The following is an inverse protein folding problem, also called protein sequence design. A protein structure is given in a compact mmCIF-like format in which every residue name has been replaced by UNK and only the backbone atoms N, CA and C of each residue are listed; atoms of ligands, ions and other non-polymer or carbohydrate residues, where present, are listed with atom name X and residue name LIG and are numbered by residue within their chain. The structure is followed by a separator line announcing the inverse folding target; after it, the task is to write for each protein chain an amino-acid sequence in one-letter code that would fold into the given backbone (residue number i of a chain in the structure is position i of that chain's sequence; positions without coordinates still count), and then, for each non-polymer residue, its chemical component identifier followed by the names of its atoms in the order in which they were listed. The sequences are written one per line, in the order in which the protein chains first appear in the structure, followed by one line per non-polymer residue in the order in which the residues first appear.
data_IF_691584923261
#
_entry.id   IF_691584923261
#
_cell.length_a   1.000
_cell.length_b   1.000
_cell.length_c   1.000
_cell.angle_alpha   90.00
_cell.angle_beta   90.00
_cell.angle_gamma   90.00
#
_symmetry.space_group_name_H-M   'P 1'
#
loop_
_entity.id
_entity.type
_entity.pdbx_description
1 polymer ?
#
# COMPACT_ATOMS: atom_id res chain seq x y z
N UNK A 1 27.42 -23.75 0.52
CA UNK A 1 28.16 -22.70 0.33
C UNK A 1 26.79 -21.49 0.68
N UNK A 2 27.58 -20.92 2.21
CA UNK A 2 26.33 -19.90 2.89
C UNK A 2 26.80 -18.42 2.23
N UNK A 3 25.24 -18.18 2.49
CA UNK A 3 24.95 -17.02 1.54
C UNK A 3 25.17 -15.75 2.58
N UNK A 4 26.36 -15.52 2.75
CA UNK A 4 26.58 -13.84 3.56
C UNK A 4 25.69 -13.02 3.22
N UNK A 5 24.69 -12.98 4.21
CA UNK A 5 23.86 -11.81 4.48
C UNK A 5 24.54 -10.34 5.04
N UNK A 6 23.83 -9.41 3.56
CA UNK A 6 24.92 -8.29 4.45
C UNK A 6 23.81 -7.68 5.03
N UNK A 7 24.26 -6.93 6.31
CA UNK A 7 23.88 -6.15 6.86
C UNK A 7 22.97 -5.30 6.53
N UNK A 8 21.55 -4.90 6.73
CA UNK A 8 20.97 -4.17 6.03
C UNK A 8 20.46 -4.23 4.97
N UNK A 9 20.72 -5.94 4.39
CA UNK A 9 19.57 -5.93 2.85
C UNK A 9 18.42 -6.50 3.33
N UNK A 10 17.44 -5.95 3.55
CA UNK A 10 16.41 -6.51 3.27
C UNK A 10 15.85 -7.48 2.79
N UNK A 11 15.33 -8.77 2.78
CA UNK A 11 14.65 -9.87 1.77
C UNK A 11 13.73 -9.13 1.08
N UNK A 12 13.40 -8.72 -0.17
CA UNK A 12 12.35 -8.06 -0.71
C UNK A 12 10.80 -9.45 -1.15
N UNK A 13 9.89 -9.32 -0.44
CA UNK A 13 9.15 -10.27 -0.66
C UNK A 13 7.93 -10.12 -1.54
N UNK A 14 7.73 -10.27 -2.39
CA UNK A 14 7.21 -9.66 -3.80
C UNK A 14 5.77 -10.59 -4.00
N UNK A 15 4.07 -10.03 -4.22
CA UNK A 15 3.56 -10.76 -4.20
C UNK A 15 2.93 -11.69 -3.16
N UNK A 16 3.22 -11.68 -1.58
CA UNK A 16 2.85 -12.09 -1.31
C UNK A 16 1.92 -11.32 -0.01
N UNK A 17 1.40 -11.78 0.85
CA UNK A 17 0.80 -11.39 2.13
C UNK A 17 1.45 -11.56 3.49
N UNK A 18 1.69 -10.55 4.20
CA UNK A 18 2.18 -10.69 5.48
C UNK A 18 1.26 -9.52 6.62
N UNK A 19 2.29 -9.51 8.11
CA UNK A 19 1.71 -9.12 8.62
C UNK A 19 1.37 -7.32 8.46
N UNK A 20 2.93 -6.49 7.16
CA UNK A 20 2.62 -5.45 6.86
C UNK A 20 2.76 -5.56 5.89
N UNK A 21 1.78 -4.91 4.77
CA UNK A 21 2.00 -5.24 3.83
C UNK A 21 1.68 -3.61 2.99
N UNK A 22 2.94 -3.29 1.89
CA UNK A 22 2.89 -2.57 1.19
C UNK A 22 2.32 -2.45 0.04
N UNK A 23 1.23 -2.09 -0.15
CA UNK A 23 -0.13 -2.70 -1.45
C UNK A 23 0.77 -1.20 -2.20
N UNK A 24 0.67 -1.85 -3.74
CA UNK A 24 0.74 -0.86 -4.49
C UNK A 24 -0.68 -0.46 -5.54
N UNK A 25 -0.76 0.66 -5.21
CA UNK A 25 -2.55 1.22 -5.80
C UNK A 25 -1.85 2.08 -6.92
N UNK A 26 -3.07 2.63 -7.75
CA UNK A 26 -3.28 3.57 -9.02
C UNK A 26 -3.84 4.88 -8.36
N UNK A 27 -3.77 5.60 -9.35
CA UNK A 27 -4.58 7.17 -8.33
C UNK A 27 -6.39 7.05 -8.92
N UNK A 28 -6.87 5.72 -9.05
CA UNK A 28 -8.05 5.46 -8.54
C UNK A 28 -8.67 5.44 -7.27
N UNK A 29 -6.72 5.30 -6.06
CA UNK A 29 -7.82 5.38 -4.69
C UNK A 29 -8.30 6.54 -4.67
N UNK A 30 -7.46 7.78 -4.89
CA UNK A 30 -8.11 9.24 -4.58
C UNK A 30 -9.62 9.60 -4.57
N UNK A 31 -10.16 9.23 -5.72
CA UNK A 31 -12.07 8.61 -6.20
C UNK A 31 -12.44 8.36 -4.63
N UNK A 32 -11.97 7.26 -3.94
CA UNK A 32 -12.22 6.63 -2.88
C UNK A 32 -11.92 6.66 -1.78
N UNK A 33 -11.22 7.76 -1.37
CA UNK A 33 -10.55 8.07 0.28
C UNK A 33 -11.08 8.10 1.19
N UNK A 34 -12.75 8.64 1.14
CA UNK A 34 -13.56 8.15 2.48
C UNK A 34 -13.53 6.68 2.57
N UNK A 35 -13.60 5.63 1.43
CA UNK A 35 -14.06 4.23 1.70
C UNK A 35 -12.89 3.36 0.89
N UNK A 36 -11.60 3.47 1.38
CA UNK A 36 -10.22 3.31 0.52
C UNK A 36 -11.02 1.81 0.42
N UNK A 37 -9.98 0.91 -0.55
CA UNK A 37 -10.07 -0.27 -0.72
C UNK A 37 -8.66 -0.83 -1.73
N UNK A 38 -8.54 -1.96 -1.22
CA UNK A 38 -7.04 -2.46 -2.09
C UNK A 38 -7.49 -3.23 -3.11
N UNK A 39 -7.91 -2.85 -4.05
CA UNK A 39 -7.90 -4.09 -5.63
C UNK A 39 -6.87 -4.73 -5.82
N UNK A 40 -7.36 -6.06 -6.41
CA UNK A 40 -7.01 -6.69 -7.00
C UNK A 40 -6.96 -7.22 -8.22
N UNK A 41 -6.33 -7.52 -9.14
CA UNK A 41 -6.73 -8.20 -10.54
C UNK A 41 -6.67 -9.69 -10.71
N UNK A 42 -7.63 -10.28 -11.67
CA UNK A 42 -7.99 -11.62 -11.50
C UNK A 42 -6.98 -13.06 -11.12
N UNK A 43 -6.35 -12.60 -11.48
CA UNK A 43 -4.73 -13.51 -11.77
C UNK A 43 -4.11 -13.47 -9.96
N UNK A 44 -4.71 -12.78 -9.09
CA UNK A 44 -3.98 -12.10 -7.64
C UNK A 44 -4.97 -12.19 -6.45
N UNK A 45 -6.11 -13.01 -6.75
CA UNK A 45 -7.35 -13.19 -6.09
C UNK A 45 -6.29 -14.14 -4.95
N UNK A 46 -5.68 -14.94 -4.80
CA UNK A 46 -5.26 -15.68 -3.32
C UNK A 46 -4.61 -14.44 -2.36
N UNK A 47 -4.01 -13.62 -3.14
CA UNK A 47 -3.36 -12.31 -2.44
C UNK A 47 -4.67 -11.61 -1.72
N UNK A 48 -5.87 -11.47 -2.47
CA UNK A 48 -6.64 -10.89 -1.84
C UNK A 48 -7.43 -11.58 -0.82
N UNK A 49 -7.24 -12.62 -1.07
CA UNK A 49 -8.28 -13.69 0.07
C UNK A 49 -7.28 -13.61 1.57
N UNK A 50 -5.78 -13.43 1.34
CA UNK A 50 -5.16 -13.54 2.81
C UNK A 50 -4.62 -12.27 3.46
N UNK A 51 -5.67 -11.21 2.38
CA UNK A 51 -5.42 -10.11 3.46
C UNK A 51 -6.63 -9.66 4.16
N UNK A 52 -6.68 -9.86 5.48
CA UNK A 52 -7.89 -9.71 6.47
C UNK A 52 -7.32 -9.39 7.08
N UNK A 53 -8.67 -8.63 8.05
CA UNK A 53 -8.63 -8.16 9.25
C UNK A 53 -7.43 -8.70 10.55
N UNK A 54 -6.78 -7.30 11.15
CA UNK A 54 -5.47 -7.45 11.50
C UNK A 54 -4.06 -7.43 10.66
N UNK A 55 -4.21 -7.53 9.33
CA UNK A 55 -2.91 -6.87 8.57
C UNK A 55 -2.80 -5.48 8.76
N UNK A 56 -1.84 -4.99 8.36
CA UNK A 56 -1.89 -3.53 8.10
C UNK A 56 -1.18 -3.43 6.72
N UNK A 57 -1.72 -2.77 6.19
CA UNK A 57 -1.64 -1.84 4.53
C UNK A 57 -1.22 -0.34 4.03
N UNK A 58 -0.02 -0.40 3.61
CA UNK A 58 0.42 0.83 3.57
C UNK A 58 0.24 1.35 2.37
N UNK A 59 -0.64 2.47 1.96
CA UNK A 59 -1.26 2.44 0.25
C UNK A 59 0.37 3.16 -0.33
N UNK A 60 0.87 3.02 -1.16
CA UNK A 60 1.49 3.16 -2.36
C UNK A 60 1.09 3.72 -3.52
N UNK A 61 1.42 4.86 -3.89
CA UNK A 61 0.70 5.23 -5.26
C UNK A 61 1.48 5.61 -6.18
N UNK A 62 1.40 5.09 -7.37
CA UNK A 62 2.21 4.81 -8.33
C UNK A 62 2.20 6.10 -9.06
N UNK A 63 1.48 6.90 -9.19
CA UNK A 63 1.46 7.84 -9.82
C UNK A 63 0.29 8.95 -9.78
N UNK A 64 0.40 10.29 -9.76
CA UNK A 64 1.60 10.80 -9.86
C UNK A 64 2.92 10.79 -8.82
N UNK A 65 2.26 10.29 -7.40
CA UNK A 65 3.37 10.88 -6.65
C UNK A 65 4.15 9.84 -6.57
N UNK A 66 4.36 8.11 -6.48
CA UNK A 66 5.36 7.48 -6.32
C UNK A 66 5.48 7.72 -4.60
N UNK A 67 4.66 7.75 -3.91
CA UNK A 67 4.57 7.82 -2.44
C UNK A 67 3.75 7.17 -1.51
N UNK A 68 4.27 6.75 -0.77
CA UNK A 68 3.52 5.74 0.24
C UNK A 68 2.37 6.86 1.34
N UNK A 69 0.83 6.95 1.04
CA UNK A 69 0.16 8.08 1.63
C UNK A 69 -0.70 8.17 2.71
N UNK A 70 -0.43 6.48 3.36
CA UNK A 70 -0.92 6.18 4.85
C UNK A 70 -1.08 4.85 4.68
N UNK A 71 -1.80 4.65 6.14
CA UNK A 71 -1.82 3.57 6.33
C UNK A 71 -3.02 2.93 6.70
N UNK A 72 -3.56 1.72 6.24
CA UNK A 72 -4.82 1.24 6.41
C UNK A 72 -5.19 -0.39 7.34
N UNK A 73 -6.15 -0.53 7.77
CA UNK A 73 -6.35 -2.00 8.02
C UNK A 73 -7.43 -2.27 7.12
N UNK A 74 -7.48 -3.66 6.58
CA UNK A 74 -9.37 -4.37 6.53
C UNK A 74 -10.14 -4.53 7.12
N UNK A 75 -10.96 -4.00 6.86
CA UNK A 75 -12.76 -4.07 7.63
C UNK A 75 -13.42 -5.10 7.68
N UNK A 76 -12.64 -5.95 6.73
CA UNK A 76 -13.28 -7.66 6.41
C UNK A 76 -12.96 -7.77 5.13
N UNK A 77 -13.47 -8.90 5.16
CA UNK A 77 -12.63 -10.08 3.64
C UNK A 77 -12.92 -9.55 2.15
N UNK A 78 -12.32 -9.74 1.30
CA UNK A 78 -12.45 -9.52 0.27
C UNK A 78 -13.56 -10.37 -0.37
N UNK A 79 -14.24 -9.33 -0.97
CA UNK A 79 -15.46 -8.81 -1.73
C UNK A 79 -15.11 -8.72 -3.14
N UNK A 80 -15.72 -9.73 -3.67
CA UNK A 80 -15.78 -9.56 -5.62
C UNK A 80 -16.84 -8.94 -6.02
N UNK A 81 -16.54 -8.05 -7.16
CA UNK A 81 -16.83 -7.22 -7.71
C UNK A 81 -16.90 -6.79 -8.90
N UNK A 82 -17.45 -7.60 -9.93
CA UNK A 82 -17.23 -7.88 -11.37
C UNK A 82 -16.96 -6.84 -12.21
N UNK A 83 -17.90 -5.58 -12.09
CA UNK A 83 -17.62 -4.62 -12.75
C UNK A 83 -16.30 -3.73 -12.55
N UNK A 84 -15.42 -4.26 -11.55
CA UNK A 84 -14.12 -3.12 -11.52
C UNK A 84 -13.48 -3.95 -12.41
N UNK A 85 -12.49 -3.38 -12.90
CA UNK A 85 -11.31 -3.30 -13.42
C UNK A 85 -10.22 -4.31 -12.56
N UNK A 86 -10.43 -4.18 -11.15
CA UNK A 86 -10.28 -5.14 -9.98
C UNK A 86 -10.57 -5.38 -9.58
N UNK A 87 -11.53 -6.50 -9.86
CA UNK A 87 -12.52 -7.00 -9.13
C UNK A 87 -12.39 -7.44 -7.56
N UNK A 88 -10.91 -8.10 -7.34
CA UNK A 88 -11.03 -8.21 -5.97
C UNK A 88 -10.67 -6.97 -5.09
N UNK A 89 -11.35 -7.11 -4.16
CA UNK A 89 -11.37 -6.14 -3.26
C UNK A 89 -11.12 -6.19 -2.11
N UNK A 90 -10.53 -5.47 -1.22
CA UNK A 90 -10.26 -5.70 0.45
C UNK A 90 -10.78 -4.44 0.74
N UNK A 91 -11.60 -3.95 1.39
CA UNK A 91 -12.20 -2.75 1.74
C UNK A 91 -11.79 -2.56 2.96
N UNK A 92 -10.77 -1.02 3.18
CA UNK A 92 -9.95 -0.81 4.09
C UNK A 92 -10.57 0.55 5.05
N UNK A 93 -10.30 0.88 6.04
CA UNK A 93 -9.89 1.83 6.70
C UNK A 93 -9.05 2.67 6.89
N UNK A 94 -8.55 3.49 7.08
CA UNK A 94 -7.96 4.59 7.20
C UNK A 94 -7.32 4.38 8.89
N UNK A 95 -5.92 4.68 9.03
CA UNK A 95 -5.39 4.58 10.72
C UNK A 95 -4.53 5.63 10.72
N UNK A 96 -3.97 5.99 9.73
CA UNK A 96 -2.40 7.34 9.47
C UNK A 96 -3.38 7.76 8.13
N UNK A 97 -3.41 9.02 7.58
CA UNK A 97 -3.41 9.55 6.62
C UNK A 97 -5.23 9.22 6.48
N UNK A 98 -5.27 9.71 4.92
CA UNK A 98 -4.28 9.70 3.81
C UNK A 98 -3.65 11.41 3.92
N UNK A 99 -2.31 11.15 3.94
CA UNK A 99 -1.21 12.39 4.19
C UNK A 99 -0.37 13.29 2.74
N UNK A 100 -0.46 14.71 2.76
CA UNK A 100 0.32 14.97 2.07
C UNK A 100 1.22 15.43 2.54
N UNK A 101 3.06 15.65 1.74
CA UNK A 101 2.73 15.07 0.43
C UNK A 101 3.36 13.41 0.63
N UNK A 102 3.05 12.85 1.40
CA UNK A 102 3.62 11.28 1.47
C UNK A 102 5.03 11.01 1.71
N UNK A 103 4.99 9.69 1.68
CA UNK A 103 6.53 9.33 1.80
C UNK A 103 6.67 8.33 0.81
N UNK A 104 8.54 9.01 0.65
CA UNK A 104 8.61 7.95 -0.72
C UNK A 104 9.55 6.89 -0.27
N UNK A 105 9.27 5.68 -1.15
CA UNK A 105 10.28 4.43 -0.74
C UNK A 105 11.75 5.14 -0.60
N UNK A 106 12.58 6.15 -0.84
CA UNK A 106 13.40 6.10 -0.72
C UNK A 106 13.68 6.97 0.83
N UNK A 107 12.72 7.81 1.65
CA UNK A 107 12.47 8.25 2.99
C UNK A 107 12.48 7.58 3.56
N UNK A 108 11.48 6.51 3.48
CA UNK A 108 11.59 5.39 4.17
C UNK A 108 12.32 4.27 4.36
N UNK A 109 13.24 4.68 3.35
CA UNK A 109 14.59 3.69 3.81
C UNK A 109 14.17 2.05 2.84
N UNK A 110 12.74 2.38 1.96
CA UNK A 110 12.64 0.84 1.49
C UNK A 110 13.22 0.53 0.25
N UNK A 111 14.63 -0.35 0.16
CA UNK A 111 14.95 -0.75 -0.89
C UNK A 111 13.97 -1.87 -2.26
N UNK A 112 12.90 -0.94 -2.01
CA UNK A 112 11.59 -1.40 -3.20
C UNK A 112 11.78 -0.86 -3.92
N UNK A 113 11.77 -1.38 -5.11
CA UNK A 113 11.38 -1.27 -6.99
C UNK A 113 10.48 -2.08 -7.65
N UNK A 114 9.15 -1.26 -7.54
CA UNK A 114 7.89 -1.80 -7.88
C UNK A 114 8.10 -2.05 -9.87
N UNK A 115 7.66 -3.30 -10.01
CA UNK A 115 7.83 -3.80 -11.36
C UNK A 115 6.49 -4.28 -11.91
N UNK A 116 6.11 -3.98 -13.32
CA UNK A 116 4.76 -4.59 -13.48
C UNK A 116 4.64 -6.37 -13.13
N UNK A 117 3.36 -6.11 -12.65
CA UNK A 117 2.87 -7.08 -12.30
C UNK A 117 3.08 -7.12 -10.92
N UNK A 118 3.53 -5.92 -10.34
CA UNK A 118 3.62 -6.30 -8.29
C UNK A 118 2.58 -6.04 -7.88
N UNK A 119 1.94 -5.81 -6.84
CA UNK A 119 0.73 -5.45 -6.63
C UNK A 119 0.67 -5.65 -5.22
N UNK A 120 1.83 -6.00 -4.46
CA UNK A 120 2.36 -5.96 -2.60
C UNK A 120 3.57 -6.66 -2.29
N UNK A 121 3.88 -5.72 -1.55
CA UNK A 121 5.29 -6.07 -0.69
C UNK A 121 5.26 -6.12 1.00
N UNK A 122 5.80 -7.30 1.41
CA UNK A 122 5.80 -7.55 2.85
C UNK A 122 7.04 -6.39 2.93
N UNK A 123 6.81 -6.08 4.13
CA UNK A 123 7.05 -5.03 5.04
C UNK A 123 7.14 -5.73 6.07
N UNK A 124 9.05 -5.82 6.65
CA UNK A 124 9.54 -6.03 8.51
C UNK A 124 8.90 -5.32 9.39
N UNK A 125 8.77 -6.01 10.63
CA UNK A 125 7.63 -4.39 11.80
C UNK A 125 8.94 -3.32 12.17
N UNK A 126 9.95 -3.16 11.86
CA UNK A 126 11.35 -2.19 11.20
C UNK A 126 10.67 -1.12 10.61
N UNK A 127 10.69 -1.22 9.43
CA UNK A 127 10.40 -0.80 8.17
C UNK A 127 9.23 -0.33 8.49
N UNK A 128 7.89 -1.35 8.96
CA UNK A 128 6.70 -1.05 9.22
C UNK A 128 6.67 0.54 10.08
N UNK A 129 7.12 0.09 11.01
CA UNK A 129 6.99 1.55 12.46
C UNK A 129 7.98 2.71 11.45
N UNK A 130 8.61 2.36 11.07
CA UNK A 130 9.60 3.32 10.47
C UNK A 130 8.37 4.49 9.31
N UNK A 131 8.29 3.73 8.36
CA UNK A 131 6.85 4.85 7.72
C UNK A 131 5.85 5.16 8.50
N UNK A 132 5.13 4.40 9.54
CA UNK A 132 4.34 5.24 10.37
C UNK A 132 4.64 6.13 11.11
N UNK A 133 6.57 5.82 11.48
CA UNK A 133 6.61 7.56 12.28
C UNK A 133 6.76 8.59 11.28
N UNK A 134 7.04 8.22 10.19
CA UNK A 134 7.20 9.20 9.14
C UNK A 134 6.01 9.69 8.63
N UNK A 135 5.23 8.93 8.54
CA UNK A 135 3.70 9.65 8.34
C UNK A 135 2.91 10.62 9.28
N UNK A 136 2.89 10.05 10.45
CA UNK A 136 2.45 11.26 11.74
C UNK A 136 2.85 12.05 11.75
N UNK A 137 4.20 12.47 10.62
CA UNK A 137 4.51 13.72 11.28
C UNK A 137 3.91 14.89 9.72
N UNK A 138 3.06 14.34 8.84
CA UNK A 138 2.60 14.99 7.69
C UNK A 138 1.24 15.24 8.05
N UNK A 139 0.83 16.43 7.38
CA UNK A 139 -0.40 16.97 7.10
C UNK A 139 -1.40 15.88 6.47
N UNK A 140 -2.84 16.34 6.23
CA UNK A 140 -3.91 15.61 5.26
C UNK A 140 -3.85 15.71 4.36
N UNK A 141 -3.74 15.18 3.55
CA UNK A 141 -4.48 15.81 1.58
C UNK A 141 -5.34 16.81 2.11
N UNK A 142 -5.50 17.56 1.54
CA UNK A 142 -6.63 18.70 1.41
C UNK A 142 -7.28 18.79 0.16
N UNK A 143 -8.57 18.72 0.18
CA UNK A 143 -9.37 18.05 -0.97
C UNK A 143 -9.16 19.70 -2.15
N UNK A 144 -8.53 20.71 -1.35
CA UNK A 144 -8.00 21.97 -2.84
C UNK A 144 -7.11 21.60 -3.74
N UNK A 145 -6.14 20.82 -3.50
CA UNK A 145 -5.25 20.23 -4.17
C UNK A 145 -5.60 18.90 -5.20
N UNK A 146 -6.75 18.67 -5.41
CA UNK A 146 -7.30 17.50 -6.12
C UNK A 146 -7.73 17.95 -7.35
N UNK A 147 -8.37 18.54 -7.88
CA UNK A 147 -8.55 19.10 -9.76
C UNK A 147 -7.48 18.89 -10.63
N UNK A 148 -6.10 18.66 -10.18
CA UNK A 148 -5.02 18.18 -10.94
C UNK A 148 -4.28 16.98 -11.08
N UNK A 149 -4.92 16.14 -9.94
CA UNK A 149 -4.76 15.00 -9.96
C UNK A 149 -5.39 13.74 -10.48
N UNK A 150 -6.06 14.10 -11.33
CA UNK A 150 -7.35 13.30 -11.84
C UNK A 150 -7.50 13.32 -13.29
N UNK A 151 -6.48 14.26 -13.88
CA UNK A 151 -6.28 14.56 -15.55
C UNK A 151 -5.09 13.88 -15.92
#
# INVERSE_FOLDING_TARGET
MEKKQVPGSSIITRNKVGKYNLKIVYPGIFRKLDNPSAGFPKNKRPLAEKMTVGSIVFIYVTSPYKKIIGVCEPTQNMIEVESERWPYNVPLRWIVGPCSPGVSLKEASLDIRPRPGDTNFILNEEEANRVITILQKQGDIDDTNDDRLLD
#
